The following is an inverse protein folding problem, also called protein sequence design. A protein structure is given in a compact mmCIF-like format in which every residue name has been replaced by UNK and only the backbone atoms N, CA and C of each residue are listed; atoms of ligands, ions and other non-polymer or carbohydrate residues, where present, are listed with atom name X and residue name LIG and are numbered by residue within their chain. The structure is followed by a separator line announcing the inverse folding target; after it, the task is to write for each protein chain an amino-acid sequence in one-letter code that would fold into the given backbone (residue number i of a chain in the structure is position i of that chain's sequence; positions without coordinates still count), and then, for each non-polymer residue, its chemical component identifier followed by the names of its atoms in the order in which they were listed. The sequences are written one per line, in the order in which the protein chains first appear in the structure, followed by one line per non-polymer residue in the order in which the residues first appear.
data_IF_892651341167
#
_entry.id   IF_892651341167
#
_cell.length_a   1.000
_cell.length_b   1.000
_cell.length_c   1.000
_cell.angle_alpha   90.00
_cell.angle_beta   90.00
_cell.angle_gamma   90.00
#
_symmetry.space_group_name_H-M   'P 1'
#
loop_
_entity.id
_entity.type
_entity.pdbx_description
1 polymer ?
#
# COMPACT_ATOMS: atom_id res chain seq x y z
N UNK A 1 -16.92 -0.14 -4.91
CA UNK A 1 -15.68 0.05 -5.00
C UNK A 1 -14.58 -0.37 -6.38
N UNK A 2 -15.71 -1.25 -7.17
CA UNK A 2 -14.73 -1.20 -8.77
C UNK A 2 -14.85 -0.12 -9.49
N UNK A 3 -13.74 0.21 -9.63
CA UNK A 3 -13.80 1.43 -10.58
C UNK A 3 -13.11 2.84 -9.32
N UNK A 4 -13.08 2.49 -8.34
CA UNK A 4 -12.43 3.24 -7.32
C UNK A 4 -11.61 3.23 -6.33
N UNK A 5 -9.84 3.62 -6.87
CA UNK A 5 -8.59 3.30 -6.61
C UNK A 5 -8.58 4.26 -5.01
N UNK A 6 -7.77 3.52 -4.23
CA UNK A 6 -7.47 3.87 -2.46
C UNK A 6 -5.30 4.45 -2.77
N UNK A 7 -5.64 5.23 -2.33
CA UNK A 7 -4.10 5.95 -2.03
C UNK A 7 -3.77 5.27 -0.93
N UNK A 8 -2.19 4.17 -1.19
CA UNK A 8 -1.47 3.82 -0.19
C UNK A 8 -0.31 4.35 -0.24
N UNK A 9 0.31 4.31 1.07
CA UNK A 9 1.30 5.24 1.94
C UNK A 9 1.94 4.67 2.81
N UNK A 10 3.18 4.50 2.37
CA UNK A 10 4.11 4.38 4.02
C UNK A 10 4.54 5.30 4.29
N UNK A 11 4.75 5.59 5.55
CA UNK A 11 5.48 6.78 6.67
C UNK A 11 6.89 6.07 6.68
N UNK A 12 8.19 6.89 6.36
CA UNK A 12 7.91 8.26 6.13
C UNK A 12 8.09 8.33 4.74
N UNK A 13 7.12 8.92 4.09
CA UNK A 13 7.37 9.31 2.30
C UNK A 13 8.35 9.96 2.13
N UNK A 14 9.52 9.08 1.54
CA UNK A 14 10.81 9.19 1.06
C UNK A 14 10.77 10.91 -0.30
N UNK A 15 9.74 10.21 -1.50
CA UNK A 15 10.15 10.66 -2.97
C UNK A 15 8.06 10.27 -3.14
N UNK A 16 7.69 10.84 -4.24
CA UNK A 16 6.47 10.67 -5.07
C UNK A 16 5.94 9.60 -4.77
N UNK A 17 6.38 8.74 -5.11
CA UNK A 17 6.27 7.08 -5.71
C UNK A 17 5.62 6.17 -3.98
N UNK A 18 6.29 6.99 -2.57
CA UNK A 18 6.09 6.55 -1.76
C UNK A 18 4.60 6.58 -1.44
N UNK A 19 3.87 7.20 -2.17
CA UNK A 19 1.94 7.04 -2.34
C UNK A 19 2.08 6.64 -3.99
N UNK A 20 1.19 5.37 -3.79
CA UNK A 20 0.61 4.89 -5.09
C UNK A 20 -0.81 4.78 -5.23
N UNK A 21 -1.79 5.16 -6.21
CA UNK A 21 -3.07 4.57 -6.47
C UNK A 21 -3.59 2.55 -6.35
N UNK A 22 -3.76 1.93 -6.31
CA UNK A 22 -4.39 1.28 -6.33
C UNK A 22 -5.77 0.65 -6.60
N UNK A 23 -6.51 0.17 -7.61
CA UNK A 23 -7.82 -0.31 -7.45
C UNK A 23 -7.61 -1.90 -6.28
N UNK A 24 -8.73 -1.18 -5.40
CA UNK A 24 -8.60 -2.45 -4.09
C UNK A 24 -9.40 -3.91 -4.07
N UNK A 25 -8.87 -4.68 -3.65
CA UNK A 25 -9.68 -6.39 -4.03
C UNK A 25 -10.09 -6.50 -2.38
N UNK A 26 -11.28 -6.87 -2.27
CA UNK A 26 -11.55 -7.49 -1.11
C UNK A 26 -11.19 -8.64 -0.52
N UNK A 27 -10.44 -8.56 0.68
CA UNK A 27 -10.19 -9.93 1.57
C UNK A 27 -10.19 -9.85 2.71
N UNK A 28 -10.17 -11.29 3.23
CA UNK A 28 -10.36 -12.04 4.10
C UNK A 28 -9.16 -11.44 5.17
N UNK A 29 -9.85 -10.93 6.57
CA UNK A 29 -8.69 -10.73 7.28
C UNK A 29 -8.62 -9.27 7.71
N UNK A 30 -7.20 -8.80 8.65
CA UNK A 30 -6.51 -7.24 9.23
C UNK A 30 -5.75 -7.08 8.23
N UNK A 31 -5.05 -7.42 7.30
CA UNK A 31 -3.52 -6.93 7.08
C UNK A 31 -4.05 -6.87 5.51
N UNK A 32 -3.42 -5.06 5.16
CA UNK A 32 -3.11 -4.96 3.45
C UNK A 32 -2.56 -5.69 3.00
N UNK A 33 -2.48 -6.40 1.76
CA UNK A 33 -2.28 -7.70 0.68
C UNK A 33 -1.62 -6.31 0.12
N UNK A 34 -0.28 -6.24 -0.09
CA UNK A 34 0.62 -5.51 -0.69
C UNK A 34 1.71 -6.10 -2.43
N UNK A 35 1.44 -5.78 -3.16
CA UNK A 35 2.30 -6.46 -4.82
C UNK A 35 3.55 -6.00 -4.48
N UNK A 36 4.31 -7.39 -4.46
CA UNK A 36 5.65 -7.67 -3.77
C UNK A 36 6.39 -6.54 -5.25
N UNK A 37 6.08 -6.35 -6.50
CA UNK A 37 7.08 -5.64 -6.90
C UNK A 37 7.27 -3.70 -6.24
N UNK A 38 6.05 -3.51 -5.60
CA UNK A 38 5.80 -2.48 -5.22
C UNK A 38 6.80 -2.01 -3.63
N UNK A 39 7.27 -3.24 -3.16
CA UNK A 39 7.96 -3.27 -2.03
C UNK A 39 8.85 -2.21 -1.78
N UNK A 40 9.85 -2.45 -2.68
CA UNK A 40 11.33 -1.37 -3.07
C UNK A 40 10.97 -0.03 -3.07
N UNK A 41 9.88 -0.13 -3.70
CA UNK A 41 9.40 2.08 -3.80
C UNK A 41 8.97 2.46 -2.66
N UNK A 42 8.16 1.60 -1.74
CA UNK A 42 7.82 2.22 -0.26
C UNK A 42 8.62 1.92 0.61
N UNK A 43 9.78 0.84 0.24
CA UNK A 43 10.93 0.79 1.23
C UNK A 43 10.03 -0.50 2.49
N UNK A 44 9.44 -1.44 1.76
CA UNK A 44 8.34 -1.66 2.89
C UNK A 44 9.07 -3.39 2.92
N UNK A 45 8.66 -3.55 4.43
CA UNK A 45 9.48 -5.44 4.45
C UNK A 45 7.95 -5.44 5.26
N UNK A 46 7.68 -6.75 5.62
CA UNK A 46 7.17 -7.31 6.31
C UNK A 46 6.81 -8.20 7.76
N UNK A 47 8.11 -7.23 8.51
CA UNK A 47 8.43 -7.94 9.58
C UNK A 47 7.36 -6.60 11.22
N UNK A 48 6.42 -5.78 10.56
CA UNK A 48 5.82 -5.02 11.57
C UNK A 48 5.33 -4.03 10.49
N UNK A 49 5.56 -3.35 9.22
CA UNK A 49 5.37 -2.54 8.74
C UNK A 49 3.59 -2.06 8.58
N UNK A 50 3.43 -0.80 8.66
CA UNK A 50 2.13 -0.29 8.97
C UNK A 50 1.63 0.82 7.41
N UNK A 51 0.52 0.70 6.95
CA UNK A 51 0.08 1.83 5.66
C UNK A 51 -0.66 2.19 6.20
N UNK A 52 -0.92 3.43 5.62
CA UNK A 52 -2.12 3.91 5.42
C UNK A 52 -3.00 3.91 4.18
N UNK A 53 -4.43 3.72 4.48
CA UNK A 53 -5.48 3.95 3.32
C UNK A 53 -5.62 5.19 3.05
N UNK A 54 -5.99 6.32 2.00
CA UNK A 54 -6.69 7.50 1.99
C UNK A 54 -7.58 6.96 1.33
#
# INVERSE_FOLDING_TARGET
IQGHPVLLNRAPTLHKLGIQAFQPVLVEGRAICLHPLVCKVFNADFDGDQMVVH
#
